data_IF_146074426530
#
_entry.id   IF_146074426530
#
_cell.length_a   1.000
_cell.length_b   1.000
_cell.length_c   1.000
_cell.angle_alpha   90.00
_cell.angle_beta   90.00
_cell.angle_gamma   90.00
#
_symmetry.space_group_name_H-M   'P 1'
#
loop_
_entity.id
_entity.type
_entity.pdbx_description
1 polymer ?
#
# COMPACT_ATOMS: atom_id res chain seq x y z
N UNK A 1 22.00 4.83 57.05
CA UNK A 1 23.33 4.25 55.61
C UNK A 1 22.60 3.11 55.54
N UNK A 2 21.55 2.28 55.97
CA UNK A 2 20.72 1.02 55.24
C UNK A 2 20.00 1.54 54.09
N UNK A 3 19.26 2.52 54.25
CA UNK A 3 18.11 3.26 53.23
C UNK A 3 18.97 3.89 51.94
N UNK A 4 20.12 4.25 51.85
CA UNK A 4 20.91 4.60 51.13
C UNK A 4 21.63 3.90 49.81
N UNK A 5 21.70 2.36 50.91
CA UNK A 5 22.76 1.27 50.18
C UNK A 5 21.52 0.71 49.32
N UNK A 6 19.95 0.21 49.64
CA UNK A 6 18.59 0.07 49.04
C UNK A 6 18.66 0.73 47.74
N UNK A 7 18.70 2.06 47.62
CA UNK A 7 18.55 2.88 46.41
C UNK A 7 19.48 2.74 45.40
N UNK A 8 20.99 2.69 45.79
CA UNK A 8 21.82 2.35 44.97
C UNK A 8 21.85 1.09 44.43
N UNK A 9 21.65 0.34 45.10
CA UNK A 9 21.49 -1.33 44.62
C UNK A 9 20.11 -1.27 43.61
N UNK A 10 19.05 -0.50 43.82
CA UNK A 10 17.85 -0.86 42.76
C UNK A 10 18.08 0.35 41.70
N UNK A 11 18.76 1.20 41.95
CA UNK A 11 19.59 2.06 40.46
C UNK A 11 20.81 1.36 39.83
N UNK A 12 21.28 0.76 40.71
CA UNK A 12 22.28 -0.43 39.66
C UNK A 12 21.71 -1.45 39.25
N UNK A 13 20.24 -2.23 39.42
CA UNK A 13 20.04 -3.02 39.05
C UNK A 13 18.82 -2.43 37.73
N UNK A 14 18.40 -1.50 37.83
CA UNK A 14 17.52 -0.38 37.05
C UNK A 14 18.66 -0.42 35.98
N UNK A 15 19.73 0.09 36.14
CA UNK A 15 20.33 0.32 35.19
C UNK A 15 21.47 -0.93 34.56
N UNK A 16 21.40 -2.05 35.35
CA UNK A 16 21.73 -3.30 34.24
C UNK A 16 20.72 -3.70 33.56
N UNK A 17 19.77 -3.67 34.22
CA UNK A 17 18.22 -4.17 33.44
C UNK A 17 18.32 -2.99 32.06
N UNK A 18 18.55 -1.81 32.10
CA UNK A 18 18.58 -0.75 31.27
C UNK A 18 19.54 -1.64 30.09
N UNK A 19 20.81 -1.65 30.62
CA UNK A 19 22.25 -2.05 29.69
C UNK A 19 21.93 -3.65 29.19
N UNK A 20 21.18 -4.69 29.59
CA UNK A 20 20.51 -5.78 28.75
C UNK A 20 19.99 -5.97 27.74
N UNK A 21 18.66 -4.42 27.74
CA UNK A 21 17.73 -4.32 26.74
C UNK A 21 18.67 -3.88 25.44
N UNK A 22 19.29 -3.09 25.93
CA UNK A 22 19.66 -1.86 24.80
C UNK A 22 21.15 -2.95 23.97
N UNK A 23 21.46 -4.06 24.47
CA UNK A 23 22.52 -4.99 23.61
C UNK A 23 21.58 -6.35 23.03
N UNK A 24 20.44 -6.42 23.08
CA UNK A 24 19.70 -7.16 22.53
C UNK A 24 19.59 -6.77 21.29
N UNK A 25 19.36 -8.11 20.28
CA UNK A 25 19.34 -8.20 19.01
C UNK A 25 18.21 -8.35 18.91
N UNK A 26 17.12 -6.98 18.02
CA UNK A 26 16.05 -7.13 17.66
C UNK A 26 15.34 -8.01 17.55
N UNK A 27 14.11 -8.56 17.48
CA UNK A 27 13.26 -9.65 17.05
C UNK A 27 13.24 -10.42 15.69
N UNK A 28 13.23 -9.28 14.93
CA UNK A 28 12.76 -9.37 13.36
C UNK A 28 14.47 -9.98 12.49
N UNK A 29 15.75 -8.89 13.17
CA UNK A 29 16.42 -9.25 12.70
C UNK A 29 17.08 -10.71 13.28
N UNK A 30 16.60 -11.12 14.76
CA UNK A 30 17.23 -12.27 14.86
C UNK A 30 16.35 -13.73 13.74
N UNK A 31 14.59 -13.17 13.23
CA UNK A 31 13.87 -13.95 12.84
C UNK A 31 14.85 -14.04 11.41
N UNK A 32 15.44 -13.13 11.30
CA UNK A 32 15.96 -13.28 9.56
C UNK A 32 17.24 -13.95 9.43
N UNK A 33 17.95 -14.03 10.64
CA UNK A 33 19.17 -14.57 10.61
C UNK A 33 19.00 -16.22 11.00
N UNK A 34 17.70 -16.98 11.66
CA UNK A 34 17.34 -18.33 12.26
C UNK A 34 16.98 -18.91 11.23
N UNK A 35 16.20 -18.46 10.29
CA UNK A 35 15.14 -18.66 9.41
C UNK A 35 15.27 -17.38 7.86
N UNK A 36 16.55 -17.10 7.02
CA UNK A 36 16.76 -16.16 6.09
C UNK A 36 15.24 -16.86 5.12
N UNK A 37 14.67 -15.62 4.30
CA UNK A 37 13.92 -15.56 3.39
C UNK A 37 14.27 -16.11 2.25
N UNK A 38 13.78 -17.02 1.46
CA UNK A 38 13.97 -17.49 -0.07
C UNK A 38 14.20 -16.04 -1.00
N UNK A 39 14.93 -15.71 -0.68
CA UNK A 39 15.54 -14.62 -1.63
C UNK A 39 16.93 -14.28 -1.92
N UNK A 40 16.88 -13.54 -3.01
CA UNK A 40 18.82 -13.29 -3.46
C UNK A 40 19.62 -12.98 -1.99
N UNK A 41 20.50 -13.25 -1.77
CA UNK A 41 20.97 -13.31 -0.11
C UNK A 41 21.75 -11.61 -0.72
N UNK A 42 21.37 -10.63 -1.52
CA UNK A 42 21.74 -9.41 -1.66
C UNK A 42 21.64 -8.88 -2.85
N UNK A 43 20.83 -7.75 -2.77
CA UNK A 43 20.04 -7.11 -3.73
C UNK A 43 20.23 -5.22 -3.28
N UNK A 44 20.49 -4.70 -4.31
CA UNK A 44 20.95 -3.45 -4.28
C UNK A 44 19.97 -2.29 -5.45
N UNK A 45 19.53 -1.85 -5.67
CA UNK A 45 18.36 -1.25 -6.30
C UNK A 45 19.11 0.27 -6.94
N UNK A 46 20.50 0.86 -7.11
CA UNK A 46 21.42 1.76 -6.84
C UNK A 46 20.63 3.02 -8.17
N UNK A 47 19.86 2.31 -8.90
CA UNK A 47 19.27 3.34 -9.94
C UNK A 47 18.38 4.48 -9.72
N UNK A 48 17.90 4.07 -7.97
CA UNK A 48 16.73 4.81 -7.45
C UNK A 48 17.56 6.18 -6.92
N UNK A 49 16.81 6.79 -7.70
CA UNK A 49 17.22 8.48 -7.38
C UNK A 49 17.29 8.90 -6.48
N UNK A 50 18.18 10.18 -5.99
CA UNK A 50 18.52 10.47 -4.55
C UNK A 50 18.44 11.84 -4.66
N UNK A 51 17.60 12.47 -3.76
CA UNK A 51 17.38 13.99 -3.16
C UNK A 51 18.02 14.41 -2.18
N UNK A 52 19.12 15.44 -2.22
CA UNK A 52 19.99 15.49 -0.73
C UNK A 52 18.35 16.39 0.07
N UNK A 53 18.28 15.54 1.28
CA UNK A 53 17.46 16.12 2.21
C UNK A 53 17.87 17.21 3.16
N UNK A 54 17.49 18.27 2.74
CA UNK A 54 17.54 19.45 3.56
C UNK A 54 16.72 19.62 4.89
N UNK A 55 17.01 20.04 5.62
CA UNK A 55 16.37 20.13 6.96
C UNK A 55 14.66 20.61 6.38
N UNK A 56 13.96 19.45 7.33
CA UNK A 56 12.28 19.91 6.62
C UNK A 56 11.61 19.75 5.07
N UNK A 57 12.52 19.04 4.78
CA UNK A 57 12.35 18.40 3.09
C UNK A 57 12.24 16.86 3.11
N UNK A 58 12.85 15.97 3.94
CA UNK A 58 12.85 14.20 4.01
C UNK A 58 11.47 13.52 2.85
N UNK A 59 10.11 14.49 3.39
CA UNK A 59 8.97 14.07 3.07
C UNK A 59 8.78 14.45 1.22
N UNK A 60 9.10 15.30 0.64
CA UNK A 60 9.09 16.11 -0.81
C UNK A 60 10.26 15.24 -1.63
N UNK A 61 11.59 15.20 -1.07
CA UNK A 61 12.62 13.98 -1.65
C UNK A 61 12.55 13.25 -1.45
N UNK A 62 11.80 12.55 -0.46
CA UNK A 62 11.51 10.61 -0.79
C UNK A 62 10.61 10.27 -1.78
N UNK A 63 9.46 11.22 -2.00
CA UNK A 63 8.36 11.30 -2.73
C UNK A 63 9.10 11.39 -4.19
N UNK A 64 9.50 12.46 -4.13
CA UNK A 64 10.42 12.45 -5.84
C UNK A 64 11.17 11.61 -5.94
N UNK A 65 11.91 11.04 -5.31
CA UNK A 65 12.87 10.09 -5.75
C UNK A 65 11.89 8.42 -5.92
N UNK A 66 11.00 8.29 -5.64
CA UNK A 66 10.34 7.24 -5.77
C UNK A 66 9.56 7.79 -6.90
N UNK A 67 8.63 8.69 -7.05
CA UNK A 67 8.28 9.16 -7.83
C UNK A 67 9.15 8.81 -9.41
N UNK A 68 10.24 9.15 -9.58
CA UNK A 68 11.12 9.67 -10.79
C UNK A 68 11.17 7.91 -11.04
N UNK A 69 11.57 7.21 -10.24
CA UNK A 69 11.78 5.47 -9.83
C UNK A 69 10.64 4.84 -11.17
N UNK A 70 9.55 5.53 -10.76
CA UNK A 70 8.41 5.12 -11.54
C UNK A 70 8.31 6.00 -12.97
N UNK A 71 9.03 6.36 -13.71
CA UNK A 71 9.04 7.04 -14.34
C UNK A 71 7.92 8.78 -14.27
N UNK A 72 7.84 9.07 -13.27
CA UNK A 72 6.67 10.28 -13.21
C UNK A 72 7.81 11.62 -12.89
N UNK A 73 8.19 12.52 -13.62
CA UNK A 73 8.87 13.69 -13.98
C UNK A 73 8.67 14.87 -12.71
N UNK A 74 9.15 14.85 -11.63
CA UNK A 74 8.90 15.59 -10.55
C UNK A 74 9.96 15.60 -9.97
N UNK A 75 9.94 17.11 -9.39
CA UNK A 75 11.12 17.82 -8.28
C UNK A 75 10.71 17.83 -6.93
N UNK A 76 11.56 17.99 -6.01
CA UNK A 76 11.19 18.00 -4.25
C UNK A 76 10.15 19.21 -4.04
N UNK A 77 10.91 20.48 -5.12
CA UNK A 77 10.26 21.28 -5.13
C UNK A 77 8.70 21.52 -5.28
N UNK A 78 8.46 20.80 -6.18
CA UNK A 78 6.96 20.61 -7.05
C UNK A 78 5.55 19.98 -5.52
N UNK A 79 6.73 18.91 -4.74
CA UNK A 79 5.92 18.08 -3.99
C UNK A 79 6.09 19.18 -2.66
N UNK A 80 6.47 20.01 -2.05
CA UNK A 80 6.60 20.42 -0.82
C UNK A 80 5.33 21.66 -0.79
N UNK A 81 4.99 21.85 -1.78
CA UNK A 81 3.32 22.57 -1.21
C UNK A 81 2.24 21.82 -1.11
N UNK A 82 2.44 20.44 -1.30
CA UNK A 82 1.53 19.28 -1.26
C UNK A 82 1.72 19.12 0.14
N UNK A 83 3.06 18.94 0.82
CA UNK A 83 3.02 17.69 1.64
C UNK A 83 3.58 18.52 3.21
N UNK A 84 3.94 19.96 2.94
CA UNK A 84 4.76 20.74 3.89
C UNK A 84 3.61 21.53 4.88
N UNK A 85 3.91 20.74 6.15
CA UNK A 85 3.16 21.59 7.76
C UNK A 85 3.97 22.47 8.28
N UNK A 86 3.53 23.74 8.45
CA UNK A 86 4.57 24.70 9.37
C UNK A 86 5.19 24.12 10.91
N UNK A 87 3.85 24.29 11.42
CA UNK A 87 4.18 23.70 12.79
C UNK A 87 4.82 22.44 13.21
N UNK A 88 4.75 21.41 11.89
CA UNK A 88 5.31 20.23 12.89
C UNK A 88 6.52 19.69 12.08
N UNK A 89 7.43 20.80 11.15
CA UNK A 89 8.61 20.63 10.93
C UNK A 89 8.36 19.26 9.71
N UNK A 90 7.68 19.17 9.04
CA UNK A 90 7.72 17.79 7.95
C UNK A 90 6.81 17.47 7.53
N UNK A 91 6.65 16.46 7.21
CA UNK A 91 5.51 15.82 6.12
C UNK A 91 5.12 14.88 7.26
N UNK A 92 3.52 14.51 7.15
CA UNK A 92 2.88 13.31 7.79
C UNK A 92 2.84 12.42 6.85
N UNK A 93 2.28 10.88 7.42
CA UNK A 93 2.64 9.83 6.56
C UNK A 93 1.20 9.96 5.84
N UNK A 94 -0.09 10.59 6.18
CA UNK A 94 -0.94 10.65 5.27
C UNK A 94 -1.06 11.71 4.63
N UNK A 95 -0.02 12.68 4.67
CA UNK A 95 -0.08 13.59 3.60
C UNK A 95 0.80 12.73 2.31
N UNK A 96 1.91 12.02 2.87
CA UNK A 96 2.47 11.91 1.72
C UNK A 96 2.08 10.66 1.17
N UNK A 97 1.32 9.59 1.62
CA UNK A 97 0.19 8.86 1.05
C UNK A 97 -0.94 9.63 -0.24
N UNK A 98 -1.36 10.81 0.28
CA UNK A 98 -2.81 11.24 -0.29
C UNK A 98 -1.51 12.70 -1.44
N UNK A 99 -0.45 12.42 -1.51
CA UNK A 99 0.72 13.72 -2.36
C UNK A 99 0.95 12.20 -3.40
N UNK A 100 1.47 11.22 -3.00
CA UNK A 100 1.53 9.79 -4.19
C UNK A 100 0.33 9.73 -4.73
N UNK A 101 -0.80 9.68 -4.61
CA UNK A 101 -2.08 10.02 -4.98
C UNK A 101 -2.53 10.44 -6.33
N UNK A 102 -1.93 11.77 -6.05
CA UNK A 102 -2.08 12.65 -6.68
C UNK A 102 -1.03 12.70 -8.33
N UNK A 103 -0.45 11.91 -8.31
CA UNK A 103 0.67 11.47 -8.95
C UNK A 103 0.14 9.87 -10.06
N UNK A 104 -0.71 9.92 -9.57
CA UNK A 104 -1.32 8.18 -9.93
C UNK A 104 -0.22 7.30 -9.73
N UNK A 105 0.16 7.35 -8.20
CA UNK A 105 0.97 6.50 -7.99
C UNK A 105 0.03 5.59 -6.64
N UNK A 106 0.52 3.85 -6.39
CA UNK A 106 -0.40 3.54 -5.67
C UNK A 106 0.65 3.34 -4.11
N UNK A 107 0.41 3.80 -3.29
CA UNK A 107 1.18 3.53 -1.91
C UNK A 107 0.75 2.43 -0.82
N UNK A 108 1.05 1.42 -1.19
CA UNK A 108 0.87 0.19 -0.81
C UNK A 108 1.93 -0.32 0.93
N UNK A 109 0.61 0.27 1.65
CA UNK A 109 1.72 -0.06 3.57
C UNK A 109 2.50 -1.78 2.93
N UNK A 110 3.05 -1.70 3.47
CA UNK A 110 3.56 -3.16 3.89
C UNK A 110 3.61 -3.57 5.24
N UNK A 111 3.52 -5.26 5.85
CA UNK A 111 3.16 -5.79 6.85
C UNK A 111 4.12 -5.41 8.56
N UNK A 112 5.33 -4.01 7.91
CA UNK A 112 6.12 -4.07 9.00
C UNK A 112 6.73 -5.22 9.44
N UNK A 113 7.58 -5.58 8.80
CA UNK A 113 8.09 -6.49 8.81
C UNK A 113 9.49 -6.78 7.54
N UNK A 114 10.59 -6.75 8.70
CA UNK A 114 12.13 -6.87 7.54
C UNK A 114 11.85 -8.07 6.53
N UNK A 115 10.92 -8.71 6.75
CA UNK A 115 11.07 -10.00 5.06
C UNK A 115 9.93 -9.16 4.40
N UNK A 116 9.27 -8.11 4.47
CA UNK A 116 8.30 -7.86 3.50
C UNK A 116 9.05 -6.38 2.78
N UNK A 117 9.91 -6.01 3.38
CA UNK A 117 11.03 -5.03 2.72
C UNK A 117 12.00 -5.70 1.80
N UNK A 118 12.69 -6.85 2.12
CA UNK A 118 13.50 -7.80 1.74
C UNK A 118 13.04 -7.87 0.55
N UNK A 119 11.94 -8.68 0.45
CA UNK A 119 11.05 -8.70 -0.47
C UNK A 119 10.65 -8.02 -1.83
N UNK A 120 10.30 -6.80 -1.35
CA UNK A 120 10.38 -5.43 -2.54
C UNK A 120 11.28 -5.23 -2.88
N UNK A 121 11.95 -5.21 -1.99
CA UNK A 121 13.87 -5.24 -2.71
C UNK A 121 14.20 -6.04 -3.50
N UNK A 122 14.00 -7.24 -3.19
CA UNK A 122 14.28 -8.36 -4.24
C UNK A 122 13.44 -8.58 -5.76
N UNK A 123 11.95 -8.10 -5.36
CA UNK A 123 11.11 -7.43 -6.29
C UNK A 123 11.54 -6.11 -7.80
N UNK A 124 12.52 -5.44 -6.92
CA UNK A 124 12.86 -4.23 -7.83
C UNK A 124 12.17 -3.25 -7.16
N UNK A 125 11.50 -2.91 -6.21
CA UNK A 125 10.68 -1.82 -5.25
C UNK A 125 11.45 -1.13 -4.05
N UNK A 126 12.10 -0.61 -4.44
CA UNK A 126 12.59 0.45 -2.96
C UNK A 126 11.07 0.77 -2.20
N UNK A 127 11.41 1.11 -0.92
CA UNK A 127 10.53 0.93 0.34
C UNK A 127 11.09 2.41 1.01
N UNK A 128 9.78 3.14 1.54
CA UNK A 128 9.79 3.97 2.00
C UNK A 128 9.45 3.67 3.48
N UNK A 129 10.09 4.10 4.28
CA UNK A 129 10.18 4.02 5.48
C UNK A 129 10.17 4.91 6.21
N UNK A 130 9.70 4.82 7.44
CA UNK A 130 9.71 6.38 8.69
C UNK A 130 10.52 5.87 9.77
N UNK A 131 11.49 6.47 10.25
CA UNK A 131 12.01 6.26 11.16
C UNK A 131 12.20 7.29 12.47
N UNK A 132 12.46 6.90 13.23
CA UNK A 132 12.60 7.76 14.51
C UNK A 132 14.39 7.57 14.85
N UNK A 133 15.17 8.62 14.69
CA UNK A 133 16.85 8.47 14.81
C UNK A 133 16.86 8.90 16.14
N UNK A 134 16.12 10.07 16.69
CA UNK A 134 16.40 10.32 18.10
C UNK A 134 15.94 8.94 19.28
N UNK A 135 15.42 9.11 20.26
CA UNK A 135 15.01 9.08 21.47
C UNK A 135 13.39 9.38 21.70
N UNK A 136 12.72 8.62 22.02
CA UNK A 136 11.65 8.61 22.39
C UNK A 136 10.51 10.01 23.27
N UNK A 137 11.93 10.07 23.99
CA UNK A 137 11.42 11.52 25.08
C UNK A 137 12.29 12.94 24.23
N UNK A 138 12.74 12.45 23.21
CA UNK A 138 13.23 13.53 21.96
C UNK A 138 13.40 13.28 20.57
N UNK A 139 12.34 12.94 20.09
CA UNK A 139 12.46 12.26 18.55
C UNK A 139 12.77 12.80 17.51
N UNK A 140 13.40 11.95 16.68
CA UNK A 140 13.89 12.75 15.22
C UNK A 140 12.79 11.91 14.32
N UNK A 141 12.06 12.56 13.74
CA UNK A 141 11.25 11.68 12.32
C UNK A 141 12.06 11.90 11.27
N UNK A 142 12.45 11.17 10.72
CA UNK A 142 13.02 11.00 9.12
C UNK A 142 12.58 10.07 8.55
N UNK A 143 12.25 10.36 7.30
CA UNK A 143 12.13 9.33 5.91
C UNK A 143 13.34 8.85 5.14
N UNK A 144 13.33 7.66 4.71
CA UNK A 144 14.48 7.28 3.84
C UNK A 144 13.64 6.10 3.02
N UNK A 145 14.62 5.47 2.36
CA UNK A 145 13.89 5.12 0.92
C UNK A 145 15.24 3.98 1.39
N UNK A 146 14.92 2.68 1.69
CA UNK A 146 15.47 1.52 1.57
C UNK A 146 15.85 0.81 0.22
N UNK A 147 16.86 0.67 -0.25
CA UNK A 147 17.07 0.46 -1.66
C UNK A 147 17.88 -0.84 -2.21
N UNK A 148 18.41 -0.98 -0.84
CA UNK A 148 18.94 -2.49 -0.81
C UNK A 148 19.30 -3.59 0.70
N UNK A 149 19.84 -4.33 0.56
CA UNK A 149 19.89 -5.40 1.60
C UNK A 149 21.22 -6.36 1.49
N UNK A 150 22.03 -6.88 2.57
CA UNK A 150 22.77 -8.08 2.52
C UNK A 150 22.78 -8.88 3.48
N UNK A 151 22.07 -10.30 3.61
CA UNK A 151 21.73 -10.89 4.62
C UNK A 151 22.91 -11.67 5.07
N UNK A 152 24.32 -11.86 4.43
CA UNK A 152 25.40 -12.28 5.03
C UNK A 152 26.10 -11.14 6.02
N UNK A 153 25.95 -9.65 5.38
CA UNK A 153 26.58 -9.03 6.22
C UNK A 153 25.72 -8.32 7.24
N UNK A 154 24.72 -8.88 7.16
CA UNK A 154 23.37 -8.13 7.90
C UNK A 154 23.40 -7.05 8.12
N UNK A 155 23.37 -6.32 6.43
CA UNK A 155 23.41 -4.75 6.55
C UNK A 155 22.04 -4.41 5.52
N UNK A 156 21.75 -2.88 5.34
CA UNK A 156 20.46 -2.47 4.84
C UNK A 156 21.39 -1.32 4.27
N UNK A 157 20.75 -0.82 2.59
CA UNK A 157 21.62 0.24 2.11
C UNK A 157 20.27 1.21 1.88
N UNK A 158 20.05 2.29 2.76
CA UNK A 158 19.37 3.43 2.28
C UNK A 158 19.93 4.67 1.37
N UNK A 159 18.72 5.42 0.73
CA UNK A 159 18.85 7.04 0.26
C UNK A 159 18.35 7.78 1.60
N UNK A 160 19.30 8.48 2.37
CA UNK A 160 19.20 8.71 3.86
C UNK A 160 19.47 10.36 3.93
N UNK A 161 19.12 11.23 4.09
CA UNK A 161 19.59 12.59 4.24
C UNK A 161 20.76 13.55 3.58
N UNK A 162 21.78 13.80 3.91
CA UNK A 162 22.42 14.00 2.69
C UNK A 162 23.63 12.58 1.78
N UNK A 163 23.16 12.06 2.44
CA UNK A 163 23.99 10.62 1.93
C UNK A 163 23.29 9.89 1.07
N UNK A 164 23.60 9.94 -0.57
CA UNK A 164 23.12 9.12 -1.46
C UNK A 164 23.11 7.26 -1.06
N UNK A 165 24.28 7.09 -0.79
CA UNK A 165 24.40 5.58 -0.16
C UNK A 165 25.04 5.58 1.35
N UNK A 166 23.66 5.06 2.19
CA UNK A 166 23.73 5.03 3.78
C UNK A 166 23.76 3.53 3.88
N UNK A 167 25.00 2.78 4.28
CA UNK A 167 24.81 1.33 5.05
C UNK A 167 24.43 1.45 6.66
N UNK A 168 23.64 0.48 7.18
CA UNK A 168 23.67 0.29 8.18
C UNK A 168 23.41 -1.13 8.72
N UNK A 169 23.49 -1.44 9.92
CA UNK A 169 23.49 -2.97 10.26
C UNK A 169 21.90 -3.12 10.26
N UNK A 170 21.07 -4.23 10.20
CA UNK A 170 19.89 -4.74 10.56
C UNK A 170 19.39 -4.28 11.34
N UNK A 171 19.91 -4.95 12.60
CA UNK A 171 19.85 -4.32 14.10
C UNK A 171 19.37 -2.92 14.65
N UNK A 172 20.27 -1.98 13.86
CA UNK A 172 20.03 -0.50 13.45
C UNK A 172 19.19 0.14 13.63
N UNK A 173 18.68 -0.54 12.32
CA UNK A 173 17.73 -0.22 11.16
C UNK A 173 16.39 0.07 11.82
N UNK A 174 16.11 -1.46 12.30
CA UNK A 174 15.08 -2.21 12.93
C UNK A 174 14.52 -1.48 14.21
N UNK A 175 15.84 -1.33 15.45
CA UNK A 175 15.41 -0.21 16.59
C UNK A 175 14.74 1.21 15.95
N UNK A 176 15.48 1.83 15.07
CA UNK A 176 15.09 3.17 14.65
C UNK A 176 13.53 3.49 13.93
N UNK A 177 13.09 2.10 13.16
CA UNK A 177 12.31 1.72 12.45
C UNK A 177 11.10 1.88 13.23
N UNK A 178 11.68 0.83 14.37
CA UNK A 178 10.57 -0.12 15.67
C UNK A 178 9.78 1.41 15.69
N UNK A 179 10.44 2.36 16.72
CA UNK A 179 9.98 3.75 16.97
C UNK A 179 9.27 4.66 16.34
N UNK A 180 9.33 4.19 14.91
CA UNK A 180 8.50 4.85 13.94
C UNK A 180 6.87 4.01 14.00
N UNK A 181 6.95 3.05 14.05
CA UNK A 181 6.02 2.24 14.28
C UNK A 181 6.17 0.78 13.29
N UNK A 182 6.82 0.62 12.59
CA UNK A 182 7.48 -0.23 11.26
C UNK A 182 6.91 -0.02 10.14
N UNK A 183 6.34 1.41 10.07
CA UNK A 183 5.32 2.00 9.09
C UNK A 183 6.93 2.45 8.02
N UNK A 184 5.70 1.46 6.65
CA UNK A 184 6.57 1.30 5.58
C UNK A 184 5.83 1.14 4.29
N UNK A 185 6.17 1.90 3.53
CA UNK A 185 5.12 1.85 1.83
C UNK A 185 6.10 1.58 1.02
N UNK A 186 5.34 0.40 -0.22
CA UNK A 186 5.64 0.37 -1.38
C UNK A 186 5.22 1.49 -2.36
N UNK A 187 5.82 2.13 -3.32
CA UNK A 187 4.92 3.08 -3.76
C UNK A 187 4.91 2.71 -5.81
N UNK A 188 3.92 1.92 -6.03
CA UNK A 188 4.26 1.28 -7.23
C UNK A 188 3.21 2.05 -8.18
N UNK A 189 3.36 1.52 -9.36
CA UNK A 189 2.09 2.10 -10.15
C UNK A 189 0.78 1.30 -10.49
N UNK A 190 -0.41 2.08 -10.38
CA UNK A 190 -1.91 0.70 -10.26
C UNK A 190 -1.64 -0.37 -11.09
N UNK A 191 -0.52 -0.84 -12.32
CA UNK A 191 -0.61 -1.86 -13.15
C UNK A 191 0.25 -2.50 -12.15
N UNK A 192 0.90 -2.27 -11.13
CA UNK A 192 1.82 -3.49 -10.59
C UNK A 192 1.39 -3.62 -8.98
N UNK A 193 1.45 -5.24 -8.18
CA UNK A 193 0.85 -5.35 -7.10
C UNK A 193 2.59 -5.54 -6.49
N UNK A 194 2.34 -5.08 -5.47
CA UNK A 194 3.81 -5.50 -4.97
C UNK A 194 4.02 -6.93 -4.08
N UNK A 195 5.48 -7.40 -3.76
CA UNK A 195 5.60 -8.81 -3.86
C UNK A 195 5.03 -9.25 -2.97
N UNK A 196 5.34 -8.90 -1.63
CA UNK A 196 4.89 -9.13 -0.11
C UNK A 196 3.50 -9.00 0.18
N UNK A 197 2.98 -8.14 -0.78
CA UNK A 197 1.64 -7.72 -0.23
C UNK A 197 0.75 -9.04 -0.45
N UNK A 198 -0.68 -8.74 0.71
CA UNK A 198 -1.79 -9.95 0.75
C UNK A 198 -3.22 -8.91 -0.23
N UNK A 199 -4.18 -10.07 -0.69
CA UNK A 199 -4.96 -9.55 -1.42
C UNK A 199 -6.08 -8.96 -0.25
N UNK A 200 -5.98 -8.57 1.17
CA UNK A 200 -7.16 -7.88 1.70
C UNK A 200 -6.51 -6.70 1.85
N UNK A 201 -5.01 -6.65 2.15
CA UNK A 201 -4.08 -5.23 2.22
C UNK A 201 -4.57 -4.32 0.81
N UNK A 202 -3.91 -5.27 -0.50
CA UNK A 202 -3.92 -4.32 -1.35
C UNK A 202 -5.49 -3.73 -2.06
N UNK A 203 -6.74 -4.46 -1.51
CA UNK A 203 -8.14 -4.02 -1.87
C UNK A 203 -8.61 -2.97 -1.27
N UNK A 204 -8.10 -3.04 0.06
CA UNK A 204 -8.34 -1.70 1.14
C UNK A 204 -7.50 -0.73 0.38
N UNK A 205 -6.72 -0.25 -0.17
CA UNK A 205 -5.79 0.40 -0.62
C UNK A 205 -6.40 0.70 -2.35
N UNK A 206 -6.72 -0.05 -2.89
CA UNK A 206 -7.31 0.29 -4.06
C UNK A 206 -9.00 1.10 -3.79
N UNK A 207 -9.38 0.60 -2.99
CA UNK A 207 -10.63 0.90 -2.77
C UNK A 207 -9.80 2.50 -1.91
N UNK A 208 -9.17 2.79 -0.91
CA UNK A 208 -8.75 4.35 -1.15
C UNK A 208 -8.54 5.24 -2.32
N UNK A 209 -8.22 4.16 -3.14
CA UNK A 209 -7.42 4.84 -4.36
C UNK A 209 -8.46 5.25 -5.60
N UNK A 210 -9.28 4.41 -5.20
CA UNK A 210 -10.52 4.79 -6.49
C UNK A 210 -11.24 5.94 -6.12
N UNK A 211 -11.53 5.98 -4.75
CA UNK A 211 -12.15 7.64 -4.24
C UNK A 211 -11.33 8.73 -4.63
N UNK A 212 -9.95 8.66 -4.78
CA UNK A 212 -8.93 9.73 -5.06
C UNK A 212 -8.61 9.71 -6.35
N UNK A 213 -8.73 8.93 -7.25
CA UNK A 213 -7.98 8.99 -8.64
C UNK A 213 -9.11 8.94 -9.76
N UNK A 214 -8.27 8.96 -10.80
CA UNK A 214 -9.18 8.85 -12.45
C UNK A 214 -9.92 7.36 -12.17
N UNK A 215 -11.03 7.25 -12.95
CA UNK A 215 -10.93 5.72 -13.49
C UNK A 215 -10.63 4.81 -14.11
N UNK A 216 -9.29 5.20 -14.99
CA UNK A 216 -8.55 4.54 -15.44
C UNK A 216 -7.82 4.10 -14.58
N UNK A 217 -6.37 5.08 -14.21
CA UNK A 217 -5.69 4.49 -13.15
C UNK A 217 -6.09 3.38 -12.32
N UNK A 218 -7.65 3.54 -11.27
CA UNK A 218 -8.42 2.78 -10.80
C UNK A 218 -8.27 1.15 -11.18
N UNK A 219 -9.05 1.29 -12.95
CA UNK A 219 -9.11 0.05 -13.24
C UNK A 219 -7.65 -0.36 -13.72
N UNK A 220 -6.75 -0.15 -14.08
CA UNK A 220 -5.36 -0.67 -13.91
C UNK A 220 -4.81 -1.39 -12.16
N UNK A 221 -5.26 -0.78 -11.08
CA UNK A 221 -5.18 -1.41 -9.82
C UNK A 221 -5.90 -2.81 -10.33
N UNK A 222 -7.33 -2.96 -9.98
CA UNK A 222 -8.12 -3.83 -10.19
C UNK A 222 -7.69 -5.25 -11.15
N UNK A 223 -7.16 -4.19 -12.20
CA UNK A 223 -6.43 -5.66 -13.09
C UNK A 223 -5.24 -6.19 -12.74
N UNK A 224 -4.51 -5.52 -12.32
CA UNK A 224 -3.64 -6.39 -11.88
C UNK A 224 -3.56 -7.17 -10.79
N UNK A 225 -4.74 -6.38 -9.43
CA UNK A 225 -5.13 -7.11 -8.80
C UNK A 225 -5.79 -8.77 -9.23
N UNK A 226 -6.98 -8.35 -9.75
CA UNK A 226 -7.22 -9.69 -11.00
C UNK A 226 -6.35 -10.62 -11.21
N UNK A 227 -5.65 -10.44 -11.67
CA UNK A 227 -4.04 -11.36 -12.62
C UNK A 227 -3.49 -12.15 -11.34
N UNK A 228 -3.47 -11.33 -10.56
CA UNK A 228 -2.61 -12.02 -9.10
C UNK A 228 -3.76 -12.90 -8.10
N UNK A 229 -4.75 -12.30 -7.86
CA UNK A 229 -5.67 -12.81 -7.10
C UNK A 229 -7.13 -13.28 -7.80
N UNK A 230 -7.21 -14.12 -8.75
CA UNK A 230 -8.04 -14.48 -9.88
C UNK A 230 -9.36 -15.00 -9.21
N UNK A 231 -9.40 -15.89 -8.14
CA UNK A 231 -10.33 -15.84 -6.95
C UNK A 231 -10.72 -15.45 -6.23
N UNK A 232 -10.72 -14.19 -6.26
CA UNK A 232 -10.91 -12.78 -4.96
C UNK A 232 -12.24 -12.16 -5.42
N UNK A 233 -13.23 -12.63 -4.84
CA UNK A 233 -14.78 -11.67 -6.01
C UNK A 233 -14.88 -10.38 -5.54
N UNK A 234 -14.08 -9.63 -4.43
CA UNK A 234 -13.84 -8.27 -4.26
C UNK A 234 -13.19 -7.72 -5.43
N UNK A 235 -12.11 -8.24 -5.54
CA UNK A 235 -11.19 -8.17 -6.72
C UNK A 235 -11.93 -7.34 -8.32
N UNK A 236 -12.74 -9.15 -8.44
CA UNK A 236 -13.41 -8.79 -9.67
C UNK A 236 -14.95 -7.88 -9.46
N UNK A 237 -15.34 -7.90 -8.56
CA UNK A 237 -16.36 -6.85 -8.53
C UNK A 237 -15.79 -5.12 -8.74
N UNK A 238 -14.88 -5.08 -8.38
CA UNK A 238 -13.62 -3.19 -8.21
C UNK A 238 -13.42 -3.76 -9.49
N UNK A 239 -12.84 -4.69 -10.14
CA UNK A 239 -12.51 -4.42 -11.92
C UNK A 239 -13.80 -4.71 -12.74
N UNK A 240 -15.04 -5.04 -12.30
CA UNK A 240 -15.91 -4.61 -12.71
C UNK A 240 -17.06 -3.40 -13.21
N UNK A 241 -16.67 -2.69 -11.78
CA UNK A 241 -17.23 -1.21 -11.49
C UNK A 241 -16.41 -0.37 -12.32
N UNK A 242 -14.91 -0.72 -12.26
CA UNK A 242 -14.07 0.52 -12.92
C UNK A 242 -14.00 0.91 -14.36
N UNK A 243 -14.42 -0.45 -14.61
CA UNK A 243 -14.69 -1.14 -15.94
C UNK A 243 -15.60 -0.61 -16.53
N UNK A 244 -16.94 -0.21 -15.79
CA UNK A 244 -18.02 0.11 -16.09
C UNK A 244 -18.07 1.46 -16.35
N UNK A 245 -17.17 2.24 -15.18
CA UNK A 245 -16.99 3.59 -15.01
C UNK A 245 -16.31 4.11 -16.66
N UNK A 246 -15.39 3.32 -17.27
CA UNK A 246 -14.64 3.19 -18.51
C UNK A 246 -15.57 3.53 -19.69
N UNK A 247 -16.68 3.06 -19.93
CA UNK A 247 -17.53 2.50 -20.87
C UNK A 247 -17.31 1.03 -20.97
N UNK A 248 -16.20 0.17 -20.03
CA UNK A 248 -15.75 -0.65 -20.80
C UNK A 248 -16.62 -2.08 -20.42
N UNK A 249 -18.12 -2.10 -21.16
CA UNK A 249 -19.06 -2.59 -20.68
C UNK A 249 -18.93 -4.27 -20.81
N UNK A 250 -18.24 -4.73 -21.95
CA UNK A 250 -17.72 -6.44 -22.22
C UNK A 250 -16.51 -6.88 -21.12
N UNK A 251 -16.03 -6.02 -20.51
CA UNK A 251 -15.17 -6.34 -19.84
C UNK A 251 -15.60 -6.33 -18.35
N UNK A 252 -16.36 -5.11 -17.95
CA UNK A 252 -17.72 -4.73 -17.14
C UNK A 252 -18.00 -6.55 -16.77
N UNK A 253 -18.72 -7.02 -17.85
CA UNK A 253 -19.78 -7.94 -17.41
C UNK A 253 -19.36 -9.36 -17.33
N UNK A 254 -17.87 -9.54 -18.27
CA UNK A 254 -16.44 -10.55 -17.80
C UNK A 254 -16.27 -10.24 -16.51
N UNK A 255 -16.40 -9.37 -15.68
CA UNK A 255 -15.83 -9.39 -14.57
C UNK A 255 -16.78 -9.81 -13.23
N UNK A 256 -17.58 -8.74 -13.59
CA UNK A 256 -19.19 -9.47 -13.29
C UNK A 256 -19.45 -11.20 -12.76
N UNK A 257 -19.60 -11.80 -14.11
CA UNK A 257 -19.90 -12.83 -14.35
C UNK A 257 -18.43 -13.73 -13.51
N UNK A 258 -17.33 -13.55 -13.87
CA UNK A 258 -16.55 -14.07 -13.06
C UNK A 258 -16.40 -13.78 -11.70
N UNK A 259 -16.94 -13.05 -10.88
CA UNK A 259 -17.48 -12.86 -9.27
C UNK A 259 -18.80 -13.74 -8.93
N UNK A 260 -19.83 -13.64 -9.98
CA UNK A 260 -20.85 -14.76 -10.21
C UNK A 260 -20.11 -16.13 -9.76
N UNK A 261 -19.59 -16.49 -10.51
CA UNK A 261 -18.64 -17.83 -10.73
C UNK A 261 -17.98 -18.21 -9.30
N UNK A 262 -17.46 -17.75 -8.45
CA UNK A 262 -17.13 -17.83 -6.98
C UNK A 262 -18.46 -17.13 -6.48
N UNK A 263 -19.33 -16.72 -6.55
CA UNK A 263 -20.48 -16.47 -5.44
C UNK A 263 -21.79 -16.32 -6.04
N UNK A 264 -22.57 -16.95 -6.49
CA UNK A 264 -23.50 -17.09 -7.23
C UNK A 264 -24.82 -16.36 -6.90
N UNK A 265 -25.01 -16.23 -5.13
CA UNK A 265 -25.47 -15.71 -4.61
C UNK A 265 -25.46 -14.14 -4.11
N UNK A 266 -24.21 -13.60 -5.00
CA UNK A 266 -24.48 -12.36 -4.46
C UNK A 266 -25.38 -11.45 -5.35
N UNK A 267 -26.52 -11.05 -4.83
CA UNK A 267 -27.41 -9.69 -5.53
C UNK A 267 -26.70 -8.81 -6.56
N UNK A 268 -25.66 -7.87 -5.51
CA UNK A 268 -25.23 -7.03 -5.79
C UNK A 268 -24.39 -6.99 -7.32
N UNK A 269 -23.89 -8.37 -7.70
CA UNK A 269 -23.26 -8.64 -8.80
C UNK A 269 -23.76 -9.03 -9.67
N UNK A 270 -25.21 -9.52 -9.80
CA UNK A 270 -26.37 -9.85 -10.67
C UNK A 270 -26.86 -8.66 -10.94
N UNK A 271 -27.32 -7.43 -10.13
CA UNK A 271 -27.83 -6.29 -10.16
C UNK A 271 -26.51 -5.21 -11.09
N UNK A 272 -25.31 -5.46 -11.27
CA UNK A 272 -24.47 -4.71 -11.56
C UNK A 272 -24.05 -5.46 -12.70
N UNK A 273 -24.57 -6.51 -12.99
CA UNK A 273 -24.40 -7.43 -14.40
C UNK A 273 -25.04 -6.86 -15.38
N UNK A 274 -26.95 -6.87 -14.44
CA UNK A 274 -27.57 -6.16 -15.47
C UNK A 274 -27.56 -4.69 -16.17
N UNK A 275 -26.76 -4.11 -15.17
CA UNK A 275 -26.25 -2.72 -16.06
C UNK A 275 -25.80 -2.73 -17.28
N UNK A 276 -24.19 -3.54 -17.01
CA UNK A 276 -23.69 -3.66 -17.74
C UNK A 276 -23.69 -3.98 -19.14
N UNK A 277 -25.01 -4.90 -18.95
CA UNK A 277 -25.83 -5.97 -20.51
C UNK A 277 -26.69 -4.92 -21.09
N UNK A 278 -27.30 -3.96 -20.54
CA UNK A 278 -28.17 -3.03 -20.91
C UNK A 278 -27.38 -1.93 -21.47
N UNK A 279 -26.23 -1.61 -20.62
CA UNK A 279 -25.40 -0.38 -22.18
C UNK A 279 -24.74 -0.90 -23.22
N UNK A 280 -24.90 -2.65 -23.49
CA UNK A 280 -24.22 -2.95 -24.24
C UNK A 280 -25.80 -3.62 -25.46
N UNK A 281 -26.96 -2.99 -25.33
CA UNK A 281 -28.35 -2.96 -26.07
C UNK A 281 -28.64 -4.47 -25.61
N UNK A 282 -28.25 -5.53 -24.83
CA UNK A 282 -28.54 -6.63 -24.57
C UNK A 282 -29.31 -6.97 -23.46
N UNK A 283 -31.10 -5.88 -24.05
CA UNK A 283 -31.92 -6.13 -23.02
C UNK A 283 -32.92 -7.07 -22.53
N UNK A 284 -32.55 -8.41 -23.07
CA UNK A 284 -33.27 -9.83 -22.80
C UNK A 284 -32.35 -10.38 -21.29
N UNK A 285 -31.04 -10.43 -21.56
CA UNK A 285 -30.29 -10.65 -20.73
C UNK A 285 -29.98 -10.12 -19.79
N UNK A 286 -30.00 -8.77 -19.93
CA UNK A 286 -29.98 -7.43 -18.58
C UNK A 286 -31.02 -7.97 -17.68
N UNK A 287 -32.46 -8.01 -18.19
CA UNK A 287 -34.18 -7.82 -17.66
C UNK A 287 -33.86 -9.92 -16.89
N UNK A 288 -32.87 -10.97 -17.57
CA UNK A 288 -32.50 -11.87 -16.85
C UNK A 288 -31.67 -11.87 -15.24
N UNK A 289 -31.11 -10.90 -15.32
CA UNK A 289 -29.85 -10.79 -14.64
C UNK A 289 -30.62 -9.53 -13.75
N UNK A 290 -31.24 -9.04 -13.48
CA UNK A 290 -32.06 -8.57 -12.78
C UNK A 290 -32.98 -9.20 -11.27
N UNK A 291 -33.45 -9.85 -12.46
CA UNK A 291 -34.59 -10.87 -11.62
C UNK A 291 -33.50 -12.11 -10.64
N UNK A 292 -32.34 -12.30 -11.14
CA UNK A 292 -31.55 -13.15 -10.28
C UNK A 292 -31.44 -12.83 -9.18
N UNK A 293 -31.02 -11.36 -9.62
CA UNK A 293 -30.69 -10.38 -8.12
C UNK A 293 -32.09 -10.60 -6.71
N UNK A 294 -32.95 -10.06 -7.69
CA UNK A 294 -34.59 -10.02 -6.81
C UNK A 294 -35.03 -11.68 -6.86
N UNK A 295 -34.22 -12.21 -7.33
CA UNK A 295 -34.53 -13.83 -6.50
C UNK A 295 -34.04 -14.13 -5.45
N UNK A 296 -32.93 -13.61 -5.63
CA UNK A 296 -31.84 -13.48 -3.78
C UNK A 296 -32.45 -12.84 -3.04
N UNK A 297 -32.69 -11.38 -3.34
CA UNK A 297 -33.16 -10.44 -2.52
C UNK A 297 -34.57 -9.64 -2.83
N UNK A 298 -35.71 -10.59 -2.74
CA UNK A 298 -37.28 -10.49 -3.32
C UNK A 298 -37.39 -9.23 -3.26
N UNK A 299 -37.13 -8.28 -1.53
CA UNK A 299 -38.03 -7.15 -0.88
C UNK A 299 -36.88 -6.13 -1.34
N UNK A 300 -35.95 -6.27 -2.07
CA UNK A 300 -34.56 -5.03 -1.94
C UNK A 300 -35.44 -3.97 -2.96
N UNK A 301 -35.77 -2.72 -2.19
CA UNK A 301 -36.40 -1.96 -3.21
C UNK A 301 -35.30 -1.15 -4.00
N UNK A 302 -34.27 -1.19 -3.86
CA UNK A 302 -33.00 -0.90 -4.71
C UNK A 302 -32.90 -1.62 -5.92
N UNK A 303 -33.13 -2.99 -6.30
CA UNK A 303 -33.02 -3.81 -7.03
C UNK A 303 -34.90 -3.78 -8.04
N UNK A 304 -35.96 -3.32 -7.11
CA UNK A 304 -37.41 -3.34 -7.73
C UNK A 304 -37.01 -1.96 -8.41
N UNK A 305 -36.16 -0.81 -8.14
CA UNK A 305 -36.27 0.26 -8.92
C UNK A 305 -35.19 -0.24 -9.86
N UNK A 306 -34.09 -0.59 -9.76
CA UNK A 306 -33.41 -0.94 -11.04
C UNK A 306 -33.73 -2.09 -12.18
N UNK A 307 -34.56 -3.11 -11.81
CA UNK A 307 -35.33 -3.74 -12.73
C UNK A 307 -36.47 -2.22 -13.64
N UNK A 308 -36.99 -1.46 -12.68
CA UNK A 308 -38.39 -0.47 -13.43
C UNK A 308 -37.55 0.20 -14.24
N UNK A 309 -36.38 0.84 -13.74
CA UNK A 309 -35.23 1.72 -14.72
C UNK A 309 -35.10 1.04 -16.15
N UNK A 310 -34.49 -0.61 -16.11
CA UNK A 310 -33.72 -1.06 -17.20
C UNK A 310 -35.08 -1.74 -18.16
N UNK A 311 -35.97 -1.96 -17.49
CA UNK A 311 -37.52 -1.65 -18.40
C UNK A 311 -37.91 -0.91 -19.50
N UNK A 312 -37.63 0.42 -18.68
CA UNK A 312 -37.84 1.68 -19.73
C UNK A 312 -36.94 1.96 -20.46
N UNK A 313 -35.44 1.38 -20.05
CA UNK A 313 -34.28 1.67 -20.89
C UNK A 313 -34.74 1.01 -22.40
N UNK A 314 -35.01 -0.44 -21.96
CA UNK A 314 -35.25 -1.65 -23.37
C UNK A 314 -36.17 -0.74 -24.29
N UNK A 315 -37.55 -0.65 -23.32
CA UNK A 315 -38.54 0.06 -24.34
C UNK A 315 -38.00 1.78 -25.30
N UNK A 316 -36.86 2.16 -25.23
CA UNK A 316 -36.38 3.49 -25.90
C UNK A 316 -35.20 2.94 -26.90
N UNK A 317 -34.96 2.12 -26.36
CA UNK A 317 -33.68 1.29 -27.20
C UNK A 317 -34.15 0.33 -28.28
N UNK A 318 -35.31 0.24 -28.58
CA UNK A 318 -36.01 -1.20 -29.34
C UNK A 318 -36.87 0.28 -30.19
#
# INVERSE_FOLDING_TARGET
MRRLTQHARLAGMLFILALTTACATPFQTLGIRESPPDIPPQVELSSTPFYPQLKYYCGPAVLAALANYRGIDVVPEDIAPLIYIPNMQGSLQEEVIAAARRFNLLPVQLDGNLESIFREIAAGNPVLVLQNLGFDFYPRWHYAIVIGYDLNEETIVLRSGTRERLVRSFSLFERTWQRGGHWSLAIVTPGQVPASVNAERFINTLIEFEQTSDSYPAYQGYLSAATKWPSNVLVRIGLGNTAYALGEFRQSEDAYKGALRLSPDMAEAWNNLAYALAQQGKSDESLEAINRALKISPDDDNYLDSRDELKQWSSISN
#
